data_IF_158028390604
#
_entry.id   IF_158028390604
#
_cell.length_a   1.000
_cell.length_b   1.000
_cell.length_c   1.000
_cell.angle_alpha   90.00
_cell.angle_beta   90.00
_cell.angle_gamma   90.00
#
_symmetry.space_group_name_H-M   'P 1'
#
loop_
_entity.id
_entity.type
_entity.pdbx_description
1 polymer ?
#
# COMPACT_ATOMS: atom_id res chain seq x y z
N UNK A 1 46.78 -48.83 -11.42
CA UNK A 1 46.79 -47.46 -11.15
C UNK A 1 45.85 -46.29 -11.43
N UNK A 2 45.06 -46.18 -10.94
CA UNK A 2 43.34 -45.37 -10.80
C UNK A 2 44.14 -43.72 -10.34
N UNK A 3 43.54 -42.84 -11.59
CA UNK A 3 43.25 -41.78 -11.03
C UNK A 3 42.54 -40.92 -10.54
N UNK A 4 42.50 -40.02 -9.00
CA UNK A 4 41.86 -39.71 -8.42
C UNK A 4 41.17 -38.83 -9.37
N UNK A 5 39.47 -38.71 -8.95
CA UNK A 5 38.42 -37.42 -9.82
C UNK A 5 38.97 -36.15 -9.43
N UNK A 6 38.79 -35.38 -10.47
CA UNK A 6 39.51 -33.81 -10.38
C UNK A 6 37.86 -33.36 -10.06
N UNK A 7 38.27 -32.87 -8.44
CA UNK A 7 37.26 -31.94 -7.73
C UNK A 7 36.58 -30.94 -8.60
N UNK A 8 35.58 -31.21 -8.93
CA UNK A 8 34.91 -29.96 -9.88
C UNK A 8 34.66 -28.45 -9.16
N UNK A 9 35.52 -27.44 -9.41
CA UNK A 9 35.31 -26.07 -9.16
C UNK A 9 34.59 -25.58 -8.38
N UNK A 10 35.37 -25.28 -6.78
CA UNK A 10 34.76 -24.60 -6.33
C UNK A 10 35.28 -23.27 -6.66
N UNK A 11 34.14 -22.50 -7.74
CA UNK A 11 34.02 -21.18 -7.86
C UNK A 11 34.24 -20.72 -6.47
N UNK A 12 35.86 -19.46 -6.90
CA UNK A 12 35.86 -18.83 -5.43
C UNK A 12 35.33 -17.73 -5.64
N UNK A 13 33.69 -17.80 -4.25
CA UNK A 13 33.18 -17.11 -3.82
C UNK A 13 33.42 -15.77 -3.55
N UNK A 14 34.78 -15.62 -3.63
CA UNK A 14 35.59 -14.51 -2.34
C UNK A 14 35.49 -13.14 -2.70
N UNK A 15 34.62 -12.86 -4.00
CA UNK A 15 34.56 -11.81 -3.89
C UNK A 15 32.96 -11.02 -4.31
N UNK A 16 32.46 -12.01 -3.51
CA UNK A 16 31.24 -11.27 -3.06
C UNK A 16 30.64 -10.96 -1.99
N UNK A 17 29.90 -9.48 -2.03
CA UNK A 17 29.50 -8.96 -1.39
C UNK A 17 28.47 -9.47 -0.45
N UNK A 18 28.38 -9.04 1.06
CA UNK A 18 27.89 -10.03 1.97
C UNK A 18 26.14 -10.13 1.57
N UNK A 19 25.72 -9.13 1.03
CA UNK A 19 24.69 -8.76 0.38
C UNK A 19 24.39 -9.96 -0.84
N UNK A 20 25.15 -10.21 -1.42
CA UNK A 20 25.15 -11.00 -2.53
C UNK A 20 24.79 -12.58 -2.01
N UNK A 21 25.45 -12.63 -1.15
CA UNK A 21 25.37 -14.11 -0.31
C UNK A 21 24.45 -14.09 0.20
N UNK A 22 23.56 -13.09 1.22
CA UNK A 22 22.48 -13.62 1.41
C UNK A 22 21.37 -13.91 0.33
N UNK A 23 21.63 -13.16 -0.96
CA UNK A 23 20.76 -13.05 -1.94
C UNK A 23 20.44 -14.67 -2.33
N UNK A 24 22.06 -15.06 -2.73
CA UNK A 24 22.36 -16.15 -3.16
C UNK A 24 21.40 -17.44 -2.48
N UNK A 25 22.19 -17.45 -1.34
CA UNK A 25 20.87 -18.31 0.01
C UNK A 25 19.24 -18.30 -0.17
N UNK A 26 18.75 -17.23 -0.32
CA UNK A 26 17.18 -17.10 -0.51
C UNK A 26 17.15 -17.57 -1.79
N UNK A 27 17.87 -17.19 -3.07
CA UNK A 27 17.75 -17.75 -4.10
C UNK A 27 17.64 -19.74 -4.19
N UNK A 28 18.49 -20.20 -3.41
CA UNK A 28 18.43 -21.76 -3.55
C UNK A 28 17.25 -22.03 -2.50
N UNK A 29 17.02 -21.71 -1.69
CA UNK A 29 15.89 -21.78 -0.56
C UNK A 29 14.45 -21.47 -1.47
N UNK A 30 14.63 -20.70 -2.04
CA UNK A 30 13.43 -20.93 -3.43
C UNK A 30 13.13 -21.65 -4.48
N UNK A 31 14.37 -22.29 -4.61
CA UNK A 31 14.60 -23.22 -5.82
C UNK A 31 13.69 -24.57 -4.97
N UNK A 32 14.71 -24.89 -3.29
CA UNK A 32 14.33 -26.34 -3.40
C UNK A 32 12.51 -26.13 -3.02
N UNK A 33 11.78 -25.02 -2.26
CA UNK A 33 10.47 -24.41 -2.09
C UNK A 33 9.90 -25.05 -3.62
N UNK A 34 10.16 -24.64 -4.65
CA UNK A 34 9.31 -24.61 -5.37
C UNK A 34 9.73 -26.40 -6.27
N UNK A 35 10.90 -26.73 -6.21
CA UNK A 35 10.72 -28.02 -6.58
C UNK A 35 10.17 -29.30 -5.13
N UNK A 36 10.28 -28.69 -4.27
CA UNK A 36 8.97 -29.27 -3.02
C UNK A 36 7.55 -29.29 -3.20
N UNK A 37 6.86 -28.51 -3.93
CA UNK A 37 5.74 -28.22 -4.40
C UNK A 37 5.67 -28.88 -6.38
N UNK A 38 6.66 -29.10 -6.39
CA UNK A 38 6.52 -29.80 -8.14
C UNK A 38 6.48 -28.87 -8.81
N UNK A 39 6.76 -27.88 -8.87
CA UNK A 39 6.39 -26.51 -9.66
C UNK A 39 7.91 -26.54 -10.41
N UNK A 40 9.39 -26.56 -9.90
CA UNK A 40 10.28 -26.43 -10.42
C UNK A 40 10.57 -27.43 -12.06
N UNK A 41 9.74 -28.07 -12.03
CA UNK A 41 9.96 -28.95 -13.63
C UNK A 41 9.20 -28.51 -14.61
N UNK A 42 8.18 -27.93 -14.57
CA UNK A 42 7.40 -27.17 -15.35
C UNK A 42 8.44 -26.18 -16.59
N UNK A 43 8.30 -26.57 -17.40
CA UNK A 43 9.12 -26.34 -18.39
C UNK A 43 9.37 -24.66 -19.41
N UNK A 44 10.42 -24.06 -19.19
CA UNK A 44 9.72 -22.62 -20.02
C UNK A 44 8.78 -22.34 -20.22
N UNK A 45 7.95 -21.44 -20.00
CA UNK A 45 6.61 -21.16 -20.87
C UNK A 45 6.89 -20.18 -21.80
N UNK A 46 7.38 -21.17 -23.28
CA UNK A 46 7.72 -21.13 -24.45
C UNK A 46 6.42 -20.33 -25.00
N UNK A 47 6.24 -19.54 -25.30
CA UNK A 47 5.43 -18.85 -26.22
C UNK A 47 4.03 -19.13 -26.09
N UNK A 48 3.35 -18.37 -25.03
CA UNK A 48 2.03 -18.24 -24.97
C UNK A 48 1.27 -16.69 -25.60
N UNK A 49 2.23 -15.83 -26.29
CA UNK A 49 1.58 -14.93 -26.87
C UNK A 49 1.23 -15.42 -28.37
N UNK A 50 0.43 -16.43 -28.19
CA UNK A 50 -0.63 -16.10 -29.45
C UNK A 50 -1.82 -16.26 -29.11
N UNK A 51 -2.68 -15.58 -30.42
CA UNK A 51 -4.39 -15.68 -30.02
C UNK A 51 -4.81 -15.27 -29.06
N UNK A 52 -4.89 -13.57 -28.59
CA UNK A 52 -6.00 -12.85 -28.44
C UNK A 52 -6.71 -12.35 -29.41
N UNK A 53 -7.22 -13.13 -30.47
CA UNK A 53 -7.85 -12.65 -31.96
C UNK A 53 -8.93 -11.98 -31.23
N UNK A 54 -9.61 -10.62 -31.33
CA UNK A 54 -9.93 -10.07 -32.00
C UNK A 54 -11.92 -10.39 -31.91
N UNK A 55 -12.64 -10.15 -30.53
CA UNK A 55 -13.34 -10.48 -30.33
C UNK A 55 -14.26 -9.34 -30.97
N UNK A 56 -14.97 -9.50 -32.29
CA UNK A 56 -16.10 -8.72 -32.69
C UNK A 56 -17.32 -7.90 -31.74
N UNK A 57 -16.86 -6.45 -31.40
CA UNK A 57 -18.08 -5.54 -31.43
C UNK A 57 -19.36 -5.67 -31.26
N UNK A 58 -20.21 -6.57 -30.96
CA UNK A 58 -21.54 -6.76 -30.93
C UNK A 58 -21.93 -5.11 -31.21
N UNK A 59 -22.25 -4.38 -32.14
CA UNK A 59 -23.25 -3.43 -32.45
C UNK A 59 -25.05 -3.50 -32.42
N UNK A 60 -25.22 -3.13 -30.60
CA UNK A 60 -26.59 -3.31 -30.52
C UNK A 60 -27.45 -2.44 -31.67
N UNK A 61 -27.88 -2.97 -32.60
CA UNK A 61 -29.12 -1.76 -33.15
C UNK A 61 -30.38 -1.81 -32.41
N UNK A 62 -31.17 -0.75 -32.62
CA UNK A 62 -32.85 -1.05 -31.79
C UNK A 62 -33.68 -1.18 -32.80
N UNK A 63 -34.30 -2.42 -32.25
CA UNK A 63 -35.48 -2.60 -32.55
C UNK A 63 -36.85 -2.68 -32.02
N UNK A 64 -37.09 -2.31 -32.51
CA UNK A 64 -39.15 -1.67 -31.59
C UNK A 64 -39.86 -3.10 -32.33
N UNK A 65 -40.85 -3.63 -31.99
CA UNK A 65 -42.32 -3.95 -32.21
C UNK A 65 -42.19 -5.06 -32.02
N UNK A 66 -43.65 -5.77 -31.49
CA UNK A 66 -44.49 -6.69 -31.82
C UNK A 66 -44.48 -8.21 -31.22
N UNK A 67 -45.81 -8.05 -30.68
CA UNK A 67 -45.93 -9.32 -30.42
C UNK A 67 -46.33 -11.32 -31.28
N UNK A 68 -46.07 -12.23 -30.43
CA UNK A 68 -47.10 -12.97 -30.03
C UNK A 68 -47.03 -14.24 -29.55
N UNK A 69 -47.73 -14.51 -28.53
CA UNK A 69 -47.81 -16.05 -27.53
C UNK A 69 -48.25 -17.21 -28.69
N UNK A 70 -47.11 -17.99 -28.49
CA UNK A 70 -47.56 -19.34 -28.38
C UNK A 70 -47.09 -20.43 -27.43
N UNK A 71 -47.69 -21.20 -26.46
CA UNK A 71 -47.85 -22.19 -25.65
C UNK A 71 -47.46 -23.18 -26.50
N UNK A 72 -46.87 -24.63 -26.85
CA UNK A 72 -46.68 -25.84 -27.03
C UNK A 72 -45.92 -26.67 -26.20
N UNK A 73 -47.03 -27.64 -25.81
CA UNK A 73 -46.24 -28.14 -24.50
C UNK A 73 -46.27 -29.77 -25.99
N UNK A 74 -45.27 -30.95 -25.57
CA UNK A 74 -45.30 -32.21 -25.76
C UNK A 74 -44.88 -33.11 -24.72
N UNK A 75 -45.58 -34.20 -23.97
CA UNK A 75 -46.48 -34.99 -24.44
C UNK A 75 -45.95 -36.06 -25.55
N UNK A 76 -44.59 -36.21 -25.29
CA UNK A 76 -43.64 -37.68 -25.66
C UNK A 76 -43.02 -37.98 -24.72
N UNK A 77 -43.74 -38.90 -24.08
CA UNK A 77 -42.84 -40.13 -22.82
C UNK A 77 -41.67 -40.95 -23.58
N UNK A 78 -40.65 -40.02 -23.73
CA UNK A 78 -39.43 -40.99 -23.86
C UNK A 78 -38.37 -40.88 -23.11
N UNK A 79 -38.20 -42.19 -22.17
CA UNK A 79 -37.13 -42.23 -21.53
C UNK A 79 -35.86 -42.36 -21.21
N UNK A 80 -35.29 -41.83 -21.29
CA UNK A 80 -33.18 -41.38 -21.02
C UNK A 80 -32.77 -41.59 -19.61
N UNK A 81 -32.47 -42.77 -19.44
CA UNK A 81 -31.84 -43.63 -18.58
C UNK A 81 -30.47 -42.96 -19.28
N UNK A 82 -29.52 -42.44 -19.03
CA UNK A 82 -27.77 -42.35 -19.05
C UNK A 82 -26.94 -41.79 -18.09
N UNK A 83 -26.43 -42.98 -17.12
CA UNK A 83 -25.55 -42.89 -16.72
C UNK A 83 -24.77 -41.92 -15.87
N UNK A 84 -25.22 -41.48 -14.66
CA UNK A 84 -24.40 -41.24 -13.57
C UNK A 84 -24.17 -42.48 -12.73
N UNK A 85 -22.87 -42.13 -12.77
CA UNK A 85 -22.07 -43.08 -11.83
C UNK A 85 -20.47 -42.88 -12.12
N UNK A 86 -19.74 -42.43 -11.56
CA UNK A 86 -18.35 -42.56 -12.30
C UNK A 86 -17.02 -41.32 -11.61
N UNK A 87 -17.79 -40.14 -11.03
CA UNK A 87 -17.34 -39.02 -10.46
C UNK A 87 -16.61 -38.53 -8.93
N UNK A 88 -17.81 -39.38 -8.26
CA UNK A 88 -17.26 -39.13 -7.45
C UNK A 88 -16.20 -40.02 -5.96
N UNK A 89 -15.80 -40.27 -6.10
CA UNK A 89 -14.11 -41.05 -5.31
C UNK A 89 -13.01 -40.16 -5.90
N UNK A 90 -12.52 -39.89 -7.00
CA UNK A 90 -11.73 -38.49 -6.79
C UNK A 90 -11.92 -37.56 -6.80
N UNK A 91 -13.16 -36.66 -5.95
CA UNK A 91 -13.39 -35.39 -5.77
C UNK A 91 -13.31 -35.65 -3.89
N UNK A 92 -12.99 -36.62 -3.45
CA UNK A 92 -13.17 -36.88 -1.92
C UNK A 92 -11.70 -37.09 -1.37
N UNK A 93 -10.53 -37.73 -2.59
CA UNK A 93 -8.63 -37.01 -2.13
C UNK A 93 -8.34 -35.79 -2.62
N UNK A 94 -8.79 -35.41 -3.51
CA UNK A 94 -8.29 -33.67 -3.78
C UNK A 94 -8.79 -32.63 -2.47
N UNK A 95 -9.62 -33.09 -1.53
CA UNK A 95 -10.22 -32.18 -0.66
C UNK A 95 -9.66 -32.35 0.56
N UNK A 96 -8.56 -33.68 0.63
CA UNK A 96 -7.79 -34.39 1.99
C UNK A 96 -6.36 -33.28 1.96
N UNK A 97 -5.97 -33.16 1.06
CA UNK A 97 -4.56 -32.67 0.42
C UNK A 97 -4.86 -30.77 0.52
N UNK A 98 -6.39 -30.56 0.19
CA UNK A 98 -6.44 -28.95 0.04
C UNK A 98 -6.21 -28.46 2.10
N UNK A 99 -6.89 -29.47 2.47
CA UNK A 99 -6.65 -29.27 4.26
C UNK A 99 -5.57 -29.40 4.98
N UNK A 100 -4.55 -30.16 4.44
CA UNK A 100 -3.11 -30.52 4.73
C UNK A 100 -2.60 -28.85 4.34
N UNK A 101 -2.74 -28.07 2.98
CA UNK A 101 -1.78 -27.09 3.27
C UNK A 101 -2.27 -25.86 3.68
N UNK A 102 -3.85 -25.80 3.78
CA UNK A 102 -4.14 -24.59 4.54
C UNK A 102 -3.53 -24.32 6.17
N UNK A 103 -3.25 -25.50 7.26
CA UNK A 103 -2.36 -25.95 8.06
C UNK A 103 -0.94 -25.20 7.98
N UNK A 104 -0.16 -26.00 6.65
CA UNK A 104 1.21 -25.48 6.66
C UNK A 104 1.04 -23.53 6.52
N UNK A 105 0.43 -23.58 5.57
CA UNK A 105 0.04 -21.67 5.49
C UNK A 105 0.46 -21.23 6.50
N UNK A 106 -0.31 -21.03 7.54
CA UNK A 106 -1.24 -20.76 8.97
C UNK A 106 0.10 -20.35 9.46
N UNK A 107 1.12 -21.28 9.58
CA UNK A 107 2.01 -21.38 10.82
C UNK A 107 3.48 -20.68 10.03
N UNK A 108 3.74 -20.59 8.59
CA UNK A 108 4.46 -20.04 8.09
C UNK A 108 4.07 -18.28 7.93
N UNK A 109 2.92 -17.85 7.79
CA UNK A 109 2.69 -16.35 7.96
C UNK A 109 2.93 -15.72 9.32
N UNK A 110 2.69 -16.54 10.51
CA UNK A 110 2.82 -16.06 11.57
C UNK A 110 4.38 -15.85 11.99
N UNK A 111 5.13 -16.26 11.11
CA UNK A 111 6.56 -16.16 11.53
C UNK A 111 7.16 -14.57 10.63
N UNK A 112 6.66 -14.18 9.70
CA UNK A 112 6.91 -12.69 8.90
C UNK A 112 6.04 -11.80 9.40
N UNK A 113 4.82 -12.27 9.64
CA UNK A 113 3.75 -10.98 10.50
C UNK A 113 4.40 -10.72 11.83
N UNK A 114 4.94 -11.45 12.84
CA UNK A 114 5.47 -11.64 13.87
C UNK A 114 6.81 -10.42 13.93
N UNK A 115 7.72 -10.74 12.65
CA UNK A 115 8.46 -9.67 13.01
C UNK A 115 8.13 -8.67 12.47
N UNK A 116 7.19 -8.05 11.78
CA UNK A 116 6.69 -6.63 11.66
C UNK A 116 5.57 -6.25 12.66
N UNK A 117 4.90 -6.93 13.28
CA UNK A 117 4.35 -6.72 14.26
C UNK A 117 4.72 -5.97 15.61
N UNK A 118 6.39 -7.16 16.08
CA UNK A 118 7.35 -6.36 16.98
C UNK A 118 8.01 -5.29 16.46
N UNK A 119 8.80 -4.96 15.91
CA UNK A 119 9.10 -3.87 14.85
C UNK A 119 7.89 -2.99 15.18
N UNK A 120 6.57 -2.82 14.97
CA UNK A 120 5.95 -1.72 14.75
C UNK A 120 5.28 -1.45 16.67
N UNK A 121 5.21 -2.67 17.54
CA UNK A 121 5.33 -2.29 18.69
C UNK A 121 6.32 -2.13 19.52
N UNK A 122 7.42 -2.52 18.89
CA UNK A 122 8.73 -1.33 19.39
C UNK A 122 9.01 -0.40 19.28
N UNK A 123 8.70 0.39 17.91
CA UNK A 123 8.43 1.43 17.58
C UNK A 123 7.18 1.78 17.64
N UNK A 124 6.57 1.53 18.27
CA UNK A 124 5.03 2.62 18.70
C UNK A 124 4.83 3.61 18.97
N UNK A 125 4.76 4.57 17.36
CA UNK A 125 4.48 5.83 17.28
C UNK A 125 3.64 6.24 18.43
N UNK A 126 3.88 6.51 19.49
CA UNK A 126 3.04 6.56 20.94
C UNK A 126 2.03 7.42 20.18
N UNK A 127 1.22 6.89 21.10
CA UNK A 127 -0.47 7.86 21.33
C UNK A 127 0.49 8.37 22.53
N UNK A 128 0.30 9.34 22.23
CA UNK A 128 0.61 10.45 23.48
C UNK A 128 -0.96 10.74 24.25
N UNK A 129 -1.35 9.26 24.91
CA UNK A 129 -2.12 8.90 26.14
C UNK A 129 -1.69 10.17 27.00
N UNK A 130 -2.05 11.12 26.86
CA UNK A 130 -1.86 12.18 27.73
C UNK A 130 -2.46 11.60 29.24
N UNK A 131 -1.74 10.64 30.10
CA UNK A 131 -1.78 10.16 31.37
C UNK A 131 -2.33 11.82 32.26
N UNK A 132 -3.38 12.18 32.51
CA UNK A 132 -3.99 13.20 33.10
C UNK A 132 -3.49 12.44 34.39
N UNK A 133 -2.30 12.71 35.02
CA UNK A 133 -2.17 12.78 36.46
C UNK A 133 -3.37 13.71 37.15
N UNK A 134 -4.17 13.01 38.04
CA UNK A 134 -4.70 13.86 39.05
C UNK A 134 -4.18 12.95 40.26
N UNK A 135 -3.16 13.89 41.11
CA UNK A 135 -2.96 13.55 42.48
C UNK A 135 -2.14 14.91 42.90
N UNK A 136 -3.20 15.64 43.36
CA UNK A 136 -2.18 16.65 44.26
C UNK A 136 -3.78 17.09 45.15
N UNK A 137 -2.97 15.93 46.61
CA UNK A 137 -3.76 15.94 48.03
C UNK A 137 -2.81 16.34 48.85
N UNK A 138 -3.38 17.47 49.81
CA UNK A 138 -2.75 17.60 51.08
C UNK A 138 -1.18 18.51 50.90
N UNK A 139 -1.17 19.47 51.66
CA UNK A 139 -1.79 20.26 52.25
C UNK A 139 -0.93 21.62 53.14
N UNK A 140 -0.56 22.56 53.38
CA UNK A 140 -0.60 23.15 54.41
C UNK A 140 -0.43 25.20 54.38
N UNK A 141 -0.98 25.48 54.76
CA UNK A 141 -0.69 26.91 55.55
C UNK A 141 0.17 28.01 54.54
N UNK A 142 -0.10 29.28 54.14
CA UNK A 142 0.13 30.31 54.78
C UNK A 142 -0.15 31.83 53.93
N UNK A 143 -0.78 32.78 54.69
CA UNK A 143 -1.24 33.69 54.21
C UNK A 143 -0.58 34.54 53.60
N UNK A 144 -0.99 35.38 52.73
CA UNK A 144 -0.39 36.44 52.15
C UNK A 144 -0.93 37.16 50.71
N UNK A 145 -1.62 37.87 50.56
CA UNK A 145 -1.85 39.40 49.69
C UNK A 145 -1.02 39.05 48.55
N UNK A 146 -2.10 39.84 47.65
CA UNK A 146 -1.77 41.15 46.56
C UNK A 146 -0.62 40.97 45.29
N UNK A 147 -1.52 41.25 44.36
CA UNK A 147 -0.72 41.52 42.91
C UNK A 147 -0.27 40.74 42.32
N UNK A 148 -0.41 40.60 40.74
CA UNK A 148 -0.16 40.86 39.76
C UNK A 148 -0.69 40.41 38.74
N UNK A 149 -1.56 41.18 38.30
CA UNK A 149 -2.70 40.11 36.77
C UNK A 149 -1.47 40.40 35.29
N UNK A 150 -0.62 39.36 34.77
CA UNK A 150 -0.30 39.20 33.81
C UNK A 150 -0.61 38.42 32.49
N UNK A 151 -1.19 38.76 31.91
CA UNK A 151 -1.91 38.90 30.76
C UNK A 151 -1.05 37.61 29.68
N UNK A 152 -0.73 36.82 29.88
CA UNK A 152 -0.02 36.04 29.20
C UNK A 152 -0.94 35.49 28.18
N UNK A 153 -1.46 36.25 27.12
CA UNK A 153 -1.81 36.23 25.92
C UNK A 153 -0.92 35.00 24.96
N UNK A 154 -1.22 34.05 25.36
CA UNK A 154 -0.67 33.00 24.53
C UNK A 154 -1.61 32.98 22.80
N UNK A 155 -1.10 33.95 21.95
CA UNK A 155 -1.93 33.49 20.92
C UNK A 155 -1.98 32.06 20.09
N UNK A 156 -3.28 31.00 20.67
CA UNK A 156 -3.68 30.03 20.46
C UNK A 156 -3.48 30.07 18.87
N UNK A 157 -1.93 29.80 18.15
CA UNK A 157 -2.66 29.40 16.63
C UNK A 157 -3.39 28.27 16.40
N UNK A 158 -4.85 29.01 15.17
CA UNK A 158 -5.42 28.44 14.88
C UNK A 158 -5.53 26.73 15.34
N UNK A 159 -5.99 26.10 16.31
CA UNK A 159 -6.05 24.57 16.00
C UNK A 159 -6.96 24.13 14.59
N UNK A 160 -6.31 23.57 13.74
CA UNK A 160 -7.28 23.01 12.80
C UNK A 160 -7.85 22.52 13.18
N UNK A 161 -8.77 22.54 13.01
CA UNK A 161 -10.48 21.81 13.10
C UNK A 161 -9.95 20.33 12.48
N UNK A 162 -10.28 19.31 13.45
CA UNK A 162 -10.24 17.74 13.24
C UNK A 162 -10.26 17.96 11.83
N UNK A 163 -9.12 17.49 11.07
CA UNK A 163 -8.62 17.39 9.52
C UNK A 163 -9.52 16.72 8.91
N UNK A 164 -10.55 17.22 8.51
CA UNK A 164 -11.28 16.61 7.42
C UNK A 164 -10.46 15.74 6.56
N UNK A 165 -11.16 13.95 6.62
CA UNK A 165 -9.57 13.26 6.19
C UNK A 165 -9.30 13.65 4.85
N UNK A 166 -8.53 14.19 4.28
CA UNK A 166 -7.91 14.55 2.94
C UNK A 166 -7.87 13.47 2.24
N UNK A 167 -9.05 13.06 1.40
CA UNK A 167 -9.41 11.88 0.68
C UNK A 167 -8.68 11.89 -0.76
N UNK A 168 -8.41 11.01 -1.61
CA UNK A 168 -7.93 10.82 -2.94
C UNK A 168 -8.49 11.83 -3.78
N UNK A 169 -10.00 11.52 -3.49
CA UNK A 169 -10.85 12.29 -4.05
C UNK A 169 -11.05 13.66 -4.12
N UNK A 170 -10.71 14.60 -3.00
CA UNK A 170 -10.22 15.82 -2.55
C UNK A 170 -8.89 16.37 -3.25
N UNK A 171 -8.34 15.67 -4.18
CA UNK A 171 -7.25 16.06 -5.11
C UNK A 171 -7.81 16.79 -6.13
N UNK A 172 -7.47 17.93 -6.25
CA UNK A 172 -7.61 19.29 -7.64
C UNK A 172 -6.89 18.56 -8.72
N UNK A 173 -7.28 18.59 -9.72
CA UNK A 173 -6.91 17.91 -10.77
C UNK A 173 -5.59 18.40 -11.56
N UNK A 174 -4.63 19.32 -11.01
CA UNK A 174 -3.39 19.74 -11.19
C UNK A 174 -2.26 18.81 -10.45
N UNK A 175 -2.68 18.46 -9.26
CA UNK A 175 -2.46 17.71 -7.98
C UNK A 175 -2.18 16.40 -8.61
N UNK A 176 -2.93 15.70 -9.15
CA UNK A 176 -2.92 14.48 -9.55
C UNK A 176 -2.01 13.83 -9.88
N UNK A 177 -1.28 14.58 -10.82
CA UNK A 177 0.18 13.88 -11.68
C UNK A 177 1.28 14.04 -10.88
N UNK A 178 1.57 15.01 -10.22
CA UNK A 178 2.33 15.47 -8.73
C UNK A 178 2.22 13.65 -8.12
N UNK A 179 0.91 13.74 -7.49
CA UNK A 179 0.94 12.74 -6.59
C UNK A 179 1.02 11.13 -7.10
N UNK A 180 0.74 11.00 -8.66
CA UNK A 180 0.87 10.08 -8.54
C UNK A 180 2.24 9.41 -9.03
N UNK A 181 3.53 10.38 -9.65
CA UNK A 181 4.55 10.78 -9.09
C UNK A 181 5.05 10.15 -8.19
N UNK A 182 4.81 10.97 -7.18
CA UNK A 182 5.18 10.49 -5.85
C UNK A 182 5.14 9.25 -5.28
N UNK A 183 3.29 8.56 -5.51
CA UNK A 183 3.07 7.84 -5.39
C UNK A 183 4.46 6.52 -5.61
N UNK A 184 4.68 6.98 -6.97
CA UNK A 184 4.93 5.65 -7.81
C UNK A 184 6.66 5.76 -7.39
N UNK A 185 7.45 7.02 -6.53
CA UNK A 185 8.24 7.18 -6.18
C UNK A 185 8.33 6.53 -4.85
N UNK A 186 7.02 6.62 -4.02
CA UNK A 186 7.15 5.64 -2.57
C UNK A 186 7.03 4.25 -3.07
N UNK A 187 6.60 3.24 -4.05
CA UNK A 187 6.94 2.21 -4.12
C UNK A 187 8.21 1.30 -4.56
N UNK A 188 8.71 2.30 -5.58
CA UNK A 188 10.10 2.07 -5.98
C UNK A 188 11.30 2.42 -4.93
N UNK A 189 10.95 3.08 -3.76
CA UNK A 189 11.66 3.46 -2.45
C UNK A 189 11.63 2.35 -1.72
N UNK A 190 10.04 1.74 -1.42
CA UNK A 190 10.21 0.31 -0.87
C UNK A 190 9.94 -0.78 -1.33
N UNK A 191 10.67 -1.01 -2.65
CA UNK A 191 11.45 -1.90 -3.75
C UNK A 191 12.63 -2.16 -3.31
N UNK A 192 13.48 -0.95 -3.22
CA UNK A 192 14.59 -0.96 -2.86
C UNK A 192 14.81 -1.32 -1.66
N UNK A 193 14.34 -1.03 -0.47
CA UNK A 193 14.51 -1.11 0.87
C UNK A 193 13.78 -2.74 1.07
N UNK A 194 13.44 -3.29 0.08
CA UNK A 194 12.49 -4.56 0.53
C UNK A 194 11.56 -4.46 1.21
N UNK A 195 10.55 -3.57 1.41
CA UNK A 195 9.48 -3.23 1.81
C UNK A 195 8.16 -4.03 1.09
N UNK A 196 7.58 -5.06 1.69
CA UNK A 196 6.45 -5.75 1.14
C UNK A 196 5.33 -4.54 0.70
N UNK A 197 5.24 -3.57 1.66
CA UNK A 197 4.17 -2.78 2.03
C UNK A 197 4.92 -1.21 1.89
N UNK A 198 4.61 -0.43 0.67
CA UNK A 198 5.29 0.97 0.14
C UNK A 198 4.32 2.05 1.57
N UNK A 199 3.53 1.71 2.15
CA UNK A 199 2.73 2.63 3.20
C UNK A 199 3.87 2.25 4.62
N UNK A 200 4.71 1.78 4.68
CA UNK A 200 6.10 1.66 5.93
C UNK A 200 6.63 2.78 5.92
N UNK A 201 7.36 3.51 4.79
CA UNK A 201 7.99 5.05 4.20
C UNK A 201 6.89 6.11 4.48
N UNK A 202 5.67 6.32 4.06
CA UNK A 202 4.61 7.43 4.55
C UNK A 202 3.30 7.10 3.85
N UNK A 203 2.11 7.15 4.26
CA UNK A 203 0.87 7.14 4.51
C UNK A 203 0.47 7.86 2.98
N UNK A 204 -0.41 7.16 2.45
CA UNK A 204 -1.03 8.03 1.19
C UNK A 204 -1.12 9.79 1.45
N UNK A 205 -1.89 9.82 2.76
CA UNK A 205 -2.52 11.12 3.41
C UNK A 205 -1.19 12.19 3.34
N UNK A 206 0.20 11.88 3.76
CA UNK A 206 1.19 12.63 3.44
C UNK A 206 1.32 13.20 2.59
N UNK A 207 1.49 12.15 0.87
CA UNK A 207 1.27 12.37 -0.30
C UNK A 207 0.69 13.39 -0.68
N UNK A 208 -0.38 13.56 -0.19
CA UNK A 208 -2.20 14.47 -0.42
C UNK A 208 -1.12 16.17 0.13
N UNK A 209 -0.99 15.78 1.17
CA UNK A 209 -0.84 16.69 2.44
C UNK A 209 0.46 17.75 1.59
N UNK A 210 1.73 16.73 0.83
CA UNK A 210 3.03 17.34 0.46
C UNK A 210 2.80 18.11 -0.77
N UNK A 211 1.65 17.59 -1.51
CA UNK A 211 1.32 18.36 -2.86
C UNK A 211 0.52 19.46 -2.52
N UNK A 212 0.20 19.67 -1.43
CA UNK A 212 -0.89 20.84 -1.33
C UNK A 212 -0.44 21.88 -0.56
N UNK A 213 1.11 21.62 0.72
CA UNK A 213 1.77 22.48 1.24
C UNK A 213 2.93 22.84 0.53
N UNK A 214 3.34 22.06 -0.71
CA UNK A 214 4.82 22.06 -1.61
C UNK A 214 5.69 21.94 -0.98
N UNK A 215 6.54 21.83 0.26
CA UNK A 215 7.83 21.74 0.90
C UNK A 215 8.88 22.52 -0.30
N UNK A 216 9.72 23.10 0.67
CA UNK A 216 10.84 23.33 -0.34
C UNK A 216 12.16 22.94 0.04
N UNK A 217 11.94 23.27 1.81
CA UNK A 217 13.44 22.62 2.41
C UNK A 217 12.71 21.48 3.62
N UNK A 218 13.35 21.00 4.62
CA UNK A 218 13.06 20.00 5.91
C UNK A 218 12.58 20.44 6.52
N UNK A 219 12.34 21.60 6.98
CA UNK A 219 12.11 22.38 8.47
C UNK A 219 10.22 22.34 7.70
N UNK A 220 10.04 22.53 6.26
CA UNK A 220 8.48 22.76 6.04
C UNK A 220 8.53 21.19 5.30
N UNK A 221 8.99 20.48 5.24
CA UNK A 221 8.71 18.86 5.37
C UNK A 221 8.12 18.44 6.62
N UNK A 222 8.98 18.83 7.71
CA UNK A 222 8.62 18.41 9.23
C UNK A 222 6.92 18.92 9.64
N UNK A 223 6.54 19.91 8.74
CA UNK A 223 5.15 20.64 8.96
C UNK A 223 3.99 19.78 8.60
N UNK A 224 4.18 18.75 7.28
CA UNK A 224 3.31 18.11 7.16
C UNK A 224 3.14 16.65 7.75
N UNK A 225 1.67 16.36 7.66
CA UNK A 225 1.14 15.65 8.54
C UNK A 225 1.60 14.29 8.03
N UNK A 226 2.54 13.71 9.29
CA UNK A 226 2.23 12.43 9.30
C UNK A 226 3.85 12.33 8.91
N UNK A 227 4.87 13.15 8.63
CA UNK A 227 6.15 12.79 8.49
C UNK A 227 6.76 13.48 9.92
N UNK A 228 7.80 12.87 10.81
CA UNK A 228 8.53 12.60 11.67
C UNK A 228 9.97 12.50 11.79
N UNK A 229 10.70 12.96 12.17
CA UNK A 229 11.73 13.43 12.45
C UNK A 229 12.73 12.69 12.09
N UNK A 230 12.58 11.03 12.61
CA UNK A 230 13.51 9.97 12.09
C UNK A 230 12.72 9.31 10.76
N UNK A 231 11.93 9.54 10.26
CA UNK A 231 11.13 9.66 8.50
C UNK A 231 12.14 10.91 7.53
N UNK A 232 12.07 12.18 7.84
CA UNK A 232 13.02 12.90 7.68
C UNK A 232 14.29 13.00 7.46
N UNK A 233 15.17 12.06 8.36
CA UNK A 233 16.43 12.13 7.90
C UNK A 233 17.04 10.61 7.05
N UNK A 234 15.63 10.12 7.41
CA UNK A 234 16.14 8.73 6.37
C UNK A 234 15.47 8.72 4.66
N UNK A 235 14.53 9.37 4.68
CA UNK A 235 13.74 9.84 3.64
C UNK A 235 13.42 11.03 2.83
N UNK A 236 13.66 12.36 3.87
CA UNK A 236 13.55 13.75 3.24
C UNK A 236 14.15 14.35 2.69
N UNK A 237 15.21 13.78 2.20
CA UNK A 237 15.96 15.00 0.66
C UNK A 237 15.62 14.13 -0.38
N UNK A 238 15.17 12.42 -0.32
CA UNK A 238 14.29 12.00 -1.32
C UNK A 238 13.40 12.23 -1.94
N UNK A 239 12.18 12.52 -0.62
CA UNK A 239 11.17 12.98 -1.03
C UNK A 239 10.94 14.32 -1.92
N UNK A 240 11.89 15.57 -1.29
CA UNK A 240 11.83 16.96 -1.77
C UNK A 240 12.56 16.42 -3.16
N UNK A 241 13.57 15.57 -3.12
CA UNK A 241 13.92 15.57 -4.81
C UNK A 241 12.97 15.37 -5.71
N UNK A 242 12.00 14.37 -5.22
CA UNK A 242 10.54 13.58 -5.65
C UNK A 242 9.59 14.74 -6.30
N UNK A 243 10.02 15.42 -5.32
CA UNK A 243 8.60 16.57 -5.39
C UNK A 243 9.47 17.62 -6.28
N UNK A 244 10.43 18.00 -6.70
CA UNK A 244 10.90 19.30 -7.09
C UNK A 244 10.61 19.31 -8.65
N UNK A 245 10.24 18.54 -9.81
CA UNK A 245 10.36 18.72 -10.85
C UNK A 245 8.61 19.69 -10.64
N UNK A 246 7.80 19.23 -9.78
CA UNK A 246 6.13 19.38 -9.52
C UNK A 246 6.16 20.99 -8.82
N UNK A 247 7.03 21.10 -8.26
CA UNK A 247 6.92 22.16 -7.43
C UNK A 247 6.00 23.28 -7.62
N UNK A 248 6.89 23.75 -9.34
CA UNK A 248 6.23 25.25 -10.60
C UNK A 248 5.24 24.86 -10.65
N UNK A 249 4.42 24.09 -10.88
CA UNK A 249 3.15 23.39 -11.70
C UNK A 249 2.10 23.52 -10.57
N UNK A 250 2.19 22.68 -9.15
CA UNK A 250 1.87 22.84 -7.93
C UNK A 250 1.44 24.64 -7.63
N UNK A 251 2.43 25.41 -7.29
CA UNK A 251 1.82 26.65 -7.18
C UNK A 251 1.23 27.53 -7.96
N UNK A 252 1.56 27.27 -8.70
CA UNK A 252 0.80 27.70 -10.23
C UNK A 252 -0.43 27.90 -10.19
N UNK A 253 -0.97 26.28 -10.01
CA UNK A 253 -2.51 25.87 -9.74
C UNK A 253 -3.30 25.94 -8.34
N UNK A 254 -2.33 26.37 -7.37
CA UNK A 254 -2.67 27.16 -5.70
C UNK A 254 -2.89 28.30 -6.12
N UNK A 255 -1.97 29.34 -6.76
CA UNK A 255 -2.46 30.69 -6.84
C UNK A 255 -3.67 30.55 -8.01
N UNK A 256 -3.94 30.19 -8.70
CA UNK A 256 -4.94 30.29 -9.93
C UNK A 256 -6.24 29.98 -8.68
N UNK A 257 -5.93 28.97 -8.18
CA UNK A 257 -7.38 28.40 -7.36
C UNK A 257 -7.78 29.04 -6.50
N UNK A 258 -6.71 29.81 -6.10
CA UNK A 258 -7.43 30.58 -4.85
C UNK A 258 -8.01 32.08 -5.23
N UNK A 259 -7.57 32.64 -6.18
CA UNK A 259 -7.67 33.86 -7.31
C UNK A 259 -9.45 33.47 -7.57
N UNK A 260 -9.03 32.57 -8.37
CA UNK A 260 -10.85 31.83 -8.76
C UNK A 260 -11.79 32.02 -7.30
N UNK A 261 -11.49 31.58 -5.68
CA UNK A 261 -12.16 31.71 -4.84
C UNK A 261 -12.57 33.21 -4.53
N UNK A 262 -11.41 33.87 -4.37
CA UNK A 262 -11.80 35.30 -4.23
C UNK A 262 -12.72 35.93 -5.04
N UNK A 263 -12.62 35.82 -6.29
CA UNK A 263 -13.59 36.42 -7.16
C UNK A 263 -15.14 35.69 -6.77
N UNK A 264 -15.48 34.51 -6.71
CA UNK A 264 -16.52 34.33 -6.13
C UNK A 264 -17.04 34.57 -5.20
N UNK A 265 -16.21 35.03 -4.12
CA UNK A 265 -16.79 35.63 -3.00
C UNK A 265 -17.65 36.85 -3.06
N UNK A 266 -16.21 37.64 -3.79
CA UNK A 266 -16.86 39.14 -4.17
C UNK A 266 -17.90 39.22 -5.28
N UNK A 267 -18.59 38.59 -5.60
CA UNK A 267 -19.69 38.65 -6.43
C UNK A 267 -21.29 37.83 -5.64
N UNK A 268 -21.18 37.33 -4.42
CA UNK A 268 -22.01 37.18 -3.47
C UNK A 268 -22.50 38.51 -2.38
N UNK A 269 -21.88 39.14 -2.93
CA UNK A 269 -22.14 40.67 -1.76
C UNK A 269 -22.95 41.71 -2.29
N UNK A 270 -23.85 41.50 -3.50
CA UNK A 270 -24.29 42.80 -4.18
C UNK A 270 -25.36 41.93 -4.53
#
# INVERSE_FOLDING_TARGET
>A
MAAPPSTTGAIEEEGLSAYERLRLVKIARNKARLESLGLATKAPLRNRLKSCSNKPRKRKAKAEATATATTIVDRNGNSRQHQQLGRSSERLKKNKNAQAHHQTASLVADVELGNAKDWMNKHSFGDHKVKKKNNIKSSSSSSGKIRAATSKTTTRLPKTSAAEALTLDDLRDYERDAFSALREWKRARGRELGYSNPCVICHNRTLVEMCRYVPDDEQSLLRVWGISLPRLELHGELMLEALGPWRKQLREGHAKHDNNNNNNNNNRGQ
#
